data_IF_491412453788
#
_entry.id   IF_491412453788
#
_cell.length_a   1.000
_cell.length_b   1.000
_cell.length_c   1.000
_cell.angle_alpha   90.00
_cell.angle_beta   90.00
_cell.angle_gamma   90.00
#
_symmetry.space_group_name_H-M   'P 1'
#
loop_
_entity.id
_entity.type
_entity.pdbx_description
1 polymer ?
#
# COMPACT_ATOMS: atom_id res chain seq x y z
N UNK A 1 -5.74 -9.27 35.32
CA UNK A 1 -5.26 -8.79 33.87
C UNK A 1 -5.80 -9.54 32.46
N UNK A 2 -6.70 -9.21 32.29
CA UNK A 2 -7.65 -9.20 31.16
C UNK A 2 -6.52 -9.13 29.64
N UNK A 3 -5.55 -10.04 28.92
CA UNK A 3 -5.13 -9.90 27.38
C UNK A 3 -6.13 -9.37 26.66
N UNK A 4 -6.38 -8.07 26.40
CA UNK A 4 -6.59 -7.54 25.14
C UNK A 4 -6.62 -8.91 23.88
N UNK A 5 -7.06 -9.55 23.93
CA UNK A 5 -6.88 -10.47 22.65
C UNK A 5 -7.98 -8.98 21.43
N UNK A 6 -7.18 -8.45 20.72
CA UNK A 6 -7.26 -7.54 19.40
C UNK A 6 -8.06 -8.97 18.59
N UNK A 7 -9.68 -8.55 18.50
CA UNK A 7 -10.24 -8.83 17.77
C UNK A 7 -9.94 -8.99 16.27
N UNK A 8 -8.82 -9.67 15.90
CA UNK A 8 -8.27 -8.77 14.48
C UNK A 8 -9.67 -9.55 13.45
N UNK A 9 -10.73 -9.45 13.37
CA UNK A 9 -12.02 -9.62 12.53
C UNK A 9 -13.04 -8.13 11.98
N UNK A 10 -12.16 -7.32 12.73
CA UNK A 10 -13.12 -6.44 12.40
C UNK A 10 -12.38 -5.65 11.13
N UNK A 11 -13.72 -5.13 9.93
CA UNK A 11 -13.65 -4.65 8.77
C UNK A 11 -12.52 -4.03 8.67
N UNK A 12 -12.30 -2.93 9.44
CA UNK A 12 -11.15 -1.67 9.36
C UNK A 12 -9.92 -2.01 9.63
N UNK A 13 -9.88 -3.43 10.42
CA UNK A 13 -8.29 -3.45 10.72
C UNK A 13 -7.72 -4.95 9.90
N UNK A 14 -8.55 -5.36 9.46
CA UNK A 14 -9.00 -5.85 8.06
C UNK A 14 -8.55 -5.45 6.81
N UNK A 15 -8.73 -4.26 6.34
CA UNK A 15 -8.00 -3.21 5.31
C UNK A 15 -7.00 -2.93 5.74
N UNK A 16 -6.65 -1.77 6.91
CA UNK A 16 -5.84 -1.54 7.42
C UNK A 16 -4.57 -2.06 7.45
N UNK A 17 -4.67 -3.84 7.72
CA UNK A 17 -3.60 -4.63 7.70
C UNK A 17 -3.33 -5.21 6.55
N UNK A 18 -4.46 -4.98 5.45
CA UNK A 18 -4.31 -4.95 4.26
C UNK A 18 -3.50 -4.38 3.49
N UNK A 19 -3.75 -2.90 3.12
CA UNK A 19 -2.85 -1.74 2.93
C UNK A 19 -1.48 -2.04 3.42
N UNK A 20 -1.00 -2.34 5.26
CA UNK A 20 0.16 -1.71 5.63
C UNK A 20 0.83 -3.40 4.85
N UNK A 21 0.68 -4.78 4.88
CA UNK A 21 0.94 -5.92 4.11
C UNK A 21 1.54 -5.92 2.37
N UNK A 22 0.75 -4.85 1.63
CA UNK A 22 0.94 -4.63 0.32
C UNK A 22 1.91 -3.60 0.54
N UNK A 23 1.75 -2.57 0.77
CA UNK A 23 3.12 -1.25 1.25
C UNK A 23 4.41 -1.80 1.53
N UNK A 24 4.16 -2.87 2.57
CA UNK A 24 5.75 -3.67 2.59
C UNK A 24 5.76 -4.21 1.03
N UNK A 25 5.44 -4.96 0.41
CA UNK A 25 5.69 -5.81 -0.56
C UNK A 25 5.88 -4.88 -1.98
N UNK A 26 5.18 -3.63 -1.98
CA UNK A 26 5.83 -2.99 -3.23
C UNK A 26 7.14 -1.93 -2.65
N UNK A 27 7.36 -1.54 -1.42
CA UNK A 27 8.76 -1.09 -1.28
C UNK A 27 9.64 -2.33 -1.20
N UNK A 28 9.38 -3.90 -1.34
CA UNK A 28 10.26 -4.70 -1.73
C UNK A 28 10.44 -4.81 -2.90
N UNK A 29 9.48 -4.40 -4.38
CA UNK A 29 9.75 -4.26 -4.72
C UNK A 29 10.53 -3.63 -5.74
N UNK A 30 10.01 -2.07 -4.89
CA UNK A 30 11.09 -1.16 -5.30
C UNK A 30 12.50 -1.31 -5.42
N UNK A 31 13.17 -1.75 -4.20
CA UNK A 31 14.49 -2.45 -4.15
C UNK A 31 14.72 -3.21 -4.70
N UNK A 32 14.07 -4.17 -5.59
CA UNK A 32 14.12 -5.22 -6.81
C UNK A 32 14.52 -4.75 -7.62
N UNK A 33 13.73 -3.94 -8.61
CA UNK A 33 13.34 -2.63 -9.69
C UNK A 33 14.84 -2.11 -9.56
N UNK A 34 14.99 -1.38 -8.80
CA UNK A 34 16.41 -0.86 -8.46
C UNK A 34 17.96 -1.49 -8.55
N UNK A 35 17.91 -2.97 -8.01
CA UNK A 35 18.80 -3.79 -8.57
C UNK A 35 18.85 -4.25 -9.64
N UNK A 36 17.90 -4.44 -10.23
CA UNK A 36 17.63 -5.23 -11.82
C UNK A 36 18.18 -3.60 -12.65
N UNK A 37 17.90 -3.15 -12.20
CA UNK A 37 18.28 -1.36 -13.12
C UNK A 37 19.81 -1.21 -13.11
N UNK A 38 20.25 -1.42 -11.76
CA UNK A 38 22.19 -1.57 -11.50
C UNK A 38 22.70 -2.84 -12.13
N UNK A 39 22.32 -3.52 -12.11
CA UNK A 39 22.69 -4.80 -12.71
C UNK A 39 22.32 -4.69 -14.35
N UNK A 40 21.60 -4.32 -14.68
CA UNK A 40 21.52 -3.51 -16.21
C UNK A 40 22.65 -2.62 -16.88
N UNK A 41 22.81 -1.48 -16.29
CA UNK A 41 23.34 -0.46 -16.14
C UNK A 41 24.90 -0.90 -16.26
N UNK A 42 25.22 -1.73 -15.46
CA UNK A 42 26.46 -2.34 -15.10
C UNK A 42 26.93 -2.89 -16.14
N UNK A 43 26.30 -3.83 -17.33
CA UNK A 43 26.48 -4.87 -18.56
C UNK A 43 26.01 -3.97 -19.86
N UNK A 44 25.89 -2.37 -19.66
CA UNK A 44 25.90 -1.92 -20.72
C UNK A 44 26.99 -1.67 -21.70
N UNK A 45 27.90 -1.06 -21.23
CA UNK A 45 29.46 -0.88 -21.74
C UNK A 45 30.21 -2.50 -22.26
N UNK A 46 29.89 -3.70 -21.82
CA UNK A 46 30.08 -4.74 -21.72
C UNK A 46 30.01 -5.47 -23.49
N UNK A 47 30.52 -6.16 -23.58
CA UNK A 47 30.12 -7.03 -25.11
C UNK A 47 29.23 -8.52 -24.72
N UNK A 48 28.73 -8.15 -23.44
CA UNK A 48 28.19 -9.48 -23.16
C UNK A 48 26.56 -9.30 -23.69
N UNK A 49 26.18 -9.41 -24.58
CA UNK A 49 25.00 -9.15 -25.52
C UNK A 49 23.84 -10.46 -24.78
N UNK A 50 24.28 -11.69 -24.51
CA UNK A 50 23.32 -12.31 -23.71
C UNK A 50 22.86 -12.18 -22.47
N UNK A 51 24.35 -11.55 -21.61
CA UNK A 51 23.65 -11.08 -20.45
C UNK A 51 22.87 -9.92 -20.40
N UNK A 52 23.54 -8.92 -21.24
CA UNK A 52 22.51 -7.67 -21.22
C UNK A 52 20.90 -7.99 -21.45
N UNK A 53 20.98 -8.70 -22.41
CA UNK A 53 19.43 -9.38 -22.81
C UNK A 53 18.58 -10.17 -21.78
N UNK A 54 19.14 -10.67 -20.70
CA UNK A 54 18.56 -11.02 -19.65
C UNK A 54 18.32 -10.21 -19.12
N UNK A 55 19.53 -9.31 -18.29
CA UNK A 55 19.32 -8.43 -17.36
C UNK A 55 18.30 -7.78 -17.82
N UNK A 56 17.96 -7.38 -19.47
CA UNK A 56 16.92 -6.78 -19.38
C UNK A 56 15.37 -7.09 -19.43
N UNK A 57 15.20 -8.60 -19.62
CA UNK A 57 14.24 -9.52 -18.95
C UNK A 57 14.48 -9.32 -18.04
N UNK A 58 14.91 -9.50 -16.87
CA UNK A 58 14.33 -9.09 -16.03
C UNK A 58 14.19 -8.33 -15.47
N UNK A 59 14.85 -7.16 -15.58
CA UNK A 59 14.30 -5.50 -14.94
C UNK A 59 13.00 -5.59 -15.60
N UNK A 60 12.15 -5.92 -17.00
CA UNK A 60 11.08 -5.48 -17.59
C UNK A 60 10.00 -6.71 -16.34
N UNK A 61 10.71 -7.62 -16.00
CA UNK A 61 9.45 -8.78 -15.23
C UNK A 61 9.33 -7.91 -13.61
N UNK A 62 10.88 -7.45 -13.03
CA UNK A 62 10.46 -6.58 -12.02
C UNK A 62 9.73 -5.65 -11.88
N UNK A 63 9.34 -4.67 -13.12
CA UNK A 63 8.71 -3.26 -13.24
C UNK A 63 7.44 -4.12 -13.59
N UNK A 64 7.33 -5.21 -14.37
CA UNK A 64 5.54 -5.53 -14.34
C UNK A 64 4.82 -5.58 -12.70
N UNK A 65 5.83 -6.60 -12.09
CA UNK A 65 5.51 -6.51 -10.66
C UNK A 65 4.91 -5.25 -10.12
N UNK A 66 6.03 -4.47 -10.29
CA UNK A 66 6.04 -2.98 -9.62
C UNK A 66 4.91 -2.36 -9.74
N UNK A 67 4.37 -2.22 -11.11
CA UNK A 67 3.27 -1.07 -11.64
C UNK A 67 2.11 -2.03 -10.80
N UNK A 68 1.78 -3.51 -10.99
CA UNK A 68 0.81 -4.65 -10.61
C UNK A 68 0.21 -4.07 -8.93
N UNK A 69 1.97 -4.62 -8.32
CA UNK A 69 1.39 -4.30 -7.08
C UNK A 69 0.92 -2.85 -6.90
N UNK A 70 1.49 -2.10 -7.11
CA UNK A 70 1.39 -0.21 -7.32
C UNK A 70 -0.43 -0.21 -6.92
N UNK A 71 -0.79 -0.67 -8.57
CA UNK A 71 -2.33 -0.48 -9.09
C UNK A 71 -2.97 -1.65 -7.59
N UNK A 72 -2.87 -2.64 -6.76
CA UNK A 72 -3.14 -3.11 -5.71
C UNK A 72 -3.22 -2.15 -4.76
N UNK A 73 -2.10 -1.54 -4.72
CA UNK A 73 -1.97 -0.99 -3.48
C UNK A 73 -3.23 0.91 -3.15
N UNK A 74 -3.24 1.47 -4.25
CA UNK A 74 -3.71 2.14 -4.61
C UNK A 74 -5.95 1.81 -4.44
N UNK A 75 -5.69 0.56 -5.09
CA UNK A 75 -7.07 -0.04 -4.50
C UNK A 75 -7.70 -0.08 -3.65
N UNK A 76 -6.64 -0.84 -2.32
CA UNK A 76 -6.71 -0.78 -1.12
C UNK A 76 -6.26 0.25 -0.31
N UNK A 77 -6.09 1.10 -0.78
CA UNK A 77 -5.99 2.58 0.16
C UNK A 77 -7.61 3.32 -0.26
N UNK A 78 -7.83 2.92 -1.44
CA UNK A 78 -9.14 3.84 -2.10
C UNK A 78 -10.49 2.77 -1.15
N UNK A 79 -10.46 1.46 -1.00
CA UNK A 79 -10.94 0.84 -0.18
C UNK A 79 -11.23 0.78 1.33
N UNK A 80 -10.15 1.58 1.86
CA UNK A 80 -9.88 1.58 3.23
C UNK A 80 -10.61 2.96 3.23
N UNK A 81 -10.26 3.74 2.74
CA UNK A 81 -10.63 5.32 2.74
C UNK A 81 -12.23 5.70 2.36
N UNK A 82 -13.26 4.62 1.56
CA UNK A 82 -14.20 4.89 0.87
C UNK A 82 -14.91 3.91 2.66
N UNK A 83 -14.38 3.10 3.03
CA UNK A 83 -14.96 1.87 4.04
C UNK A 83 -14.86 2.98 5.28
N UNK A 84 -14.03 3.72 5.37
CA UNK A 84 -14.27 4.63 6.93
C UNK A 84 -14.98 5.45 6.97
N UNK A 85 -14.92 6.48 5.40
CA UNK A 85 -15.88 7.17 5.24
C UNK A 85 -17.23 7.14 4.78
N UNK A 86 -18.20 6.04 4.41
CA UNK A 86 -19.11 5.02 4.70
C UNK A 86 -19.82 4.29 5.40
N UNK A 87 -18.73 4.16 6.37
CA UNK A 87 -19.24 3.11 6.94
C UNK A 87 -18.95 3.01 8.43
N UNK A 88 -17.93 3.63 8.64
CA UNK A 88 -17.36 4.10 10.34
C UNK A 88 -18.07 5.22 10.53
N UNK A 89 -17.30 6.65 9.91
CA UNK A 89 -17.67 8.35 10.38
C UNK A 89 -19.10 8.37 10.98
N UNK A 90 -20.25 7.63 10.33
CA UNK A 90 -21.98 8.00 10.35
C UNK A 90 -22.02 7.10 10.93
N UNK A 91 -21.25 6.11 11.71
CA UNK A 91 -21.16 5.47 13.39
C UNK A 91 -20.80 6.11 14.72
N UNK A 92 -19.91 6.87 14.11
CA UNK A 92 -18.74 7.84 15.18
C UNK A 92 -19.84 8.98 16.16
N UNK A 93 -20.68 9.50 14.86
CA UNK A 93 -21.96 10.18 15.68
C UNK A 93 -22.63 9.50 16.75
N UNK A 94 -22.99 8.26 16.89
CA UNK A 94 -23.70 7.84 17.55
C UNK A 94 -23.85 7.42 18.86
N UNK A 95 -24.31 7.79 20.34
CA UNK A 95 -24.17 7.49 21.91
C UNK A 95 -23.25 6.46 22.15
N UNK A 96 -23.19 5.04 21.34
CA UNK A 96 -22.66 4.23 21.54
C UNK A 96 -21.81 3.39 21.11
N UNK A 97 -20.69 4.57 20.67
CA UNK A 97 -19.71 4.14 19.65
C UNK A 97 -18.65 3.46 21.00
N UNK A 98 -17.79 2.15 20.71
CA UNK A 98 -16.67 1.78 20.94
C UNK A 98 -15.51 2.61 20.87
N UNK A 99 -14.90 3.34 21.91
CA UNK A 99 -13.66 4.47 22.02
C UNK A 99 -12.42 3.94 21.04
N UNK A 100 -12.79 2.84 21.27
CA UNK A 100 -11.94 1.79 20.03
C UNK A 100 -12.07 2.33 18.58
N UNK A 101 -13.08 2.37 18.16
CA UNK A 101 -13.31 2.53 16.71
C UNK A 101 -12.84 3.81 16.42
N UNK A 102 -12.54 4.95 17.57
CA UNK A 102 -12.08 6.09 17.00
C UNK A 102 -10.33 5.79 17.15
N UNK A 103 -10.04 4.95 17.45
CA UNK A 103 -8.44 5.07 17.44
C UNK A 103 -8.15 4.20 16.42
N UNK A 104 -8.95 3.50 15.86
CA UNK A 104 -8.41 2.49 14.89
C UNK A 104 -9.14 3.46 13.32
N UNK A 105 -9.75 4.29 13.72
CA UNK A 105 -9.66 5.08 12.45
C UNK A 105 -8.77 6.11 12.22
N UNK A 106 -8.36 6.51 13.23
CA UNK A 106 -6.94 7.07 13.66
C UNK A 106 -5.99 6.86 13.13
N UNK A 107 -5.71 5.57 13.19
CA UNK A 107 -4.19 4.90 12.86
C UNK A 107 -4.53 4.54 11.49
N UNK A 108 -5.81 3.86 10.89
CA UNK A 108 -6.27 4.37 9.55
C UNK A 108 -5.79 5.19 8.74
N UNK A 109 -6.16 6.54 9.04
CA UNK A 109 -5.74 7.39 8.47
C UNK A 109 -4.62 7.91 8.26
N UNK A 110 -3.72 7.59 9.66
CA UNK A 110 -2.47 7.88 9.47
C UNK A 110 -1.77 7.04 8.34
N UNK A 111 -2.30 6.03 7.99
CA UNK A 111 -1.48 5.07 7.24
C UNK A 111 -1.47 5.24 5.92
N UNK A 112 -2.90 6.13 6.10
CA UNK A 112 -3.30 6.43 4.30
C UNK A 112 -2.60 7.93 3.91
N UNK A 113 -2.53 8.83 4.96
CA UNK A 113 -1.81 9.93 4.77
C UNK A 113 -0.18 9.77 4.45
N UNK A 114 0.55 8.60 5.62
CA UNK A 114 1.98 8.06 5.00
C UNK A 114 1.78 8.24 3.72
N UNK A 115 0.92 6.85 3.29
CA UNK A 115 0.81 6.26 1.66
C UNK A 115 1.28 7.54 0.92
N UNK A 116 0.19 8.64 0.76
CA UNK A 116 0.35 9.88 0.17
C UNK A 116 1.67 10.57 0.18
N UNK A 117 2.50 10.97 1.41
CA UNK A 117 3.37 12.27 1.71
C UNK A 117 4.10 11.13 1.48
N UNK A 118 4.75 9.37 1.28
CA UNK A 118 6.12 9.17 1.35
C UNK A 118 5.67 8.28 -0.20
N UNK A 119 4.42 8.17 -0.77
CA UNK A 119 4.76 7.31 -2.07
C UNK A 119 3.72 7.70 -3.15
N UNK A 120 3.72 9.03 -3.84
CA UNK A 120 2.80 9.88 -4.35
C UNK A 120 2.66 9.25 -5.65
N UNK A 121 3.44 8.64 -6.32
CA UNK A 121 3.23 7.98 -7.85
C UNK A 121 2.57 6.55 -7.22
N UNK A 122 1.95 6.09 -6.07
CA UNK A 122 0.61 5.21 -5.82
C UNK A 122 -0.68 5.67 -6.36
N UNK A 123 -0.46 7.04 -6.66
CA UNK A 123 -1.60 8.00 -7.21
C UNK A 123 -3.10 7.90 -6.13
N UNK A 124 -3.21 7.35 -5.69
CA UNK A 124 -4.47 6.87 -4.23
C UNK A 124 -4.58 8.71 -3.79
N UNK A 125 -6.05 9.00 -4.03
CA UNK A 125 -6.38 10.48 -3.82
C UNK A 125 -7.66 9.94 -2.67
N UNK A 126 -7.87 10.50 -1.67
CA UNK A 126 -8.58 10.67 -0.59
C UNK A 126 -10.11 10.87 -1.21
N UNK A 127 -11.47 10.34 -0.78
CA UNK A 127 -12.33 10.48 -1.67
C UNK A 127 -13.32 11.75 -1.36
N UNK A 128 -13.11 12.78 -2.15
CA UNK A 128 -13.70 13.96 -1.75
C UNK A 128 -15.05 13.76 -1.36
N UNK A 129 -15.52 14.65 -0.59
CA UNK A 129 -16.83 14.87 -0.06
C UNK A 129 -17.87 15.27 -1.68
N UNK A 130 -18.98 14.22 -1.45
CA UNK A 130 -19.85 14.49 -2.65
C UNK A 130 -20.76 15.81 -1.92
N UNK A 131 -20.42 16.59 -2.73
CA UNK A 131 -21.06 17.94 -2.45
C UNK A 131 -22.99 17.67 -3.05
#
# INVERSE_FOLDING_TARGET
MESHKSCSGHPLEVKKGTLVRTLKDYEAYKVEVSEAKSKLESLRDTEDKHEFRKAKEILDEATAVLEFTRKRLAGYATDLDVYIRDSILPLLDTPNVPPMCKVYVKEAREHLDRLVTNHPEVEFKFATEAS
#
